data_IF_724061920395
#
_entry.id   IF_724061920395
#
_cell.length_a   1.000
_cell.length_b   1.000
_cell.length_c   1.000
_cell.angle_alpha   90.00
_cell.angle_beta   90.00
_cell.angle_gamma   90.00
#
_symmetry.space_group_name_H-M   'P 1'
#
loop_
_entity.id
_entity.type
_entity.pdbx_description
1 polymer ?
#
# COMPACT_ATOMS: atom_id res chain seq x y z
N UNK A 1 4.70 14.59 -10.26
CA UNK A 1 3.36 14.10 -9.72
C UNK A 1 3.41 13.36 -8.68
N UNK A 2 3.32 13.60 -7.51
CA UNK A 2 3.42 12.44 -6.07
C UNK A 2 2.15 12.88 -5.29
N UNK A 3 0.94 12.30 -4.95
CA UNK A 3 0.40 12.79 -4.27
C UNK A 3 0.16 11.42 -3.18
N UNK A 4 -0.05 11.99 -2.13
CA UNK A 4 -0.18 10.88 -1.04
C UNK A 4 -1.03 11.47 0.10
N UNK A 5 -2.06 10.89 0.46
CA UNK A 5 -2.85 11.22 1.85
C UNK A 5 -3.61 9.74 2.47
N UNK A 6 -2.75 10.64 4.42
CA UNK A 6 -3.31 9.21 5.09
C UNK A 6 -2.01 8.83 5.21
N UNK A 7 -1.49 7.38 6.39
CA UNK A 7 -0.41 6.71 6.76
C UNK A 7 -0.07 6.16 5.56
N UNK A 8 1.19 5.76 4.75
CA UNK A 8 1.40 4.68 4.46
C UNK A 8 2.96 4.09 4.92
N UNK A 9 3.18 3.33 5.79
CA UNK A 9 3.81 3.11 6.52
C UNK A 9 4.96 1.94 6.12
N UNK A 10 5.76 2.49 4.82
CA UNK A 10 7.26 1.25 3.90
C UNK A 10 7.92 0.75 5.15
N UNK A 11 8.26 1.21 6.26
CA UNK A 11 9.59 0.12 7.15
C UNK A 11 8.23 -0.92 8.06
N UNK A 12 7.03 -0.69 8.35
CA UNK A 12 6.17 -1.82 9.00
C UNK A 12 6.01 -2.87 8.28
N UNK A 13 6.52 -3.56 8.40
CA UNK A 13 6.76 -4.88 8.28
C UNK A 13 5.29 -5.84 7.76
N UNK A 14 4.52 -5.62 8.94
CA UNK A 14 3.08 -5.59 9.25
C UNK A 14 1.69 -4.99 8.54
N UNK A 15 2.80 -3.93 7.83
CA UNK A 15 1.60 -3.46 7.42
C UNK A 15 0.88 -3.61 5.97
N UNK A 16 -0.38 -4.26 5.56
CA UNK A 16 -1.05 -4.81 4.55
C UNK A 16 -0.66 -3.30 3.58
N UNK A 17 0.22 -3.57 2.33
CA UNK A 17 0.63 -2.48 1.52
C UNK A 17 0.48 -3.12 0.30
N UNK A 18 -0.38 -2.37 -0.49
CA UNK A 18 -0.47 -3.36 -1.87
C UNK A 18 0.74 -2.00 -2.53
N UNK A 19 1.30 -2.69 -3.76
CA UNK A 19 2.44 -2.03 -4.54
C UNK A 19 1.71 -2.12 -5.90
N UNK A 20 1.59 -1.32 -7.08
CA UNK A 20 1.21 -1.48 -8.18
C UNK A 20 2.01 -0.43 -8.86
N UNK A 21 2.26 -1.31 -10.16
CA UNK A 21 3.14 -0.24 -11.45
C UNK A 21 2.09 -0.63 -12.46
N UNK A 22 2.02 0.51 -13.40
CA UNK A 22 1.39 0.45 -15.26
C UNK A 22 2.09 1.60 -15.94
N UNK A 23 2.30 0.88 -16.96
CA UNK A 23 2.65 1.74 -18.14
C UNK A 23 1.60 2.40 -19.04
N UNK A 24 1.33 3.38 -19.26
CA UNK A 24 0.56 4.07 -20.33
C UNK A 24 1.27 4.34 -21.51
N UNK A 25 1.03 4.20 -22.83
CA UNK A 25 1.60 4.39 -24.00
C UNK A 25 1.10 5.39 -24.95
N UNK A 26 1.74 6.50 -24.81
CA UNK A 26 1.04 8.20 -25.72
C UNK A 26 1.80 7.98 -26.70
N UNK A 27 1.49 8.81 -27.45
CA UNK A 27 1.85 9.70 -28.79
C UNK A 27 3.07 9.95 -28.54
N UNK A 28 3.76 10.73 -27.52
CA UNK A 28 4.83 11.17 -27.28
C UNK A 28 5.94 10.22 -26.53
N UNK A 29 5.58 8.76 -26.20
CA UNK A 29 6.26 8.10 -25.35
C UNK A 29 5.30 7.68 -24.19
N UNK A 30 6.34 6.98 -23.45
CA UNK A 30 5.80 5.79 -22.11
C UNK A 30 5.74 6.81 -20.72
N UNK A 31 4.50 6.95 -20.10
CA UNK A 31 4.24 7.43 -18.81
C UNK A 31 4.14 6.76 -17.28
N UNK A 32 4.92 6.47 -16.87
CA UNK A 32 4.63 5.55 -15.94
C UNK A 32 4.29 5.92 -14.35
N UNK A 33 3.43 4.93 -13.71
CA UNK A 33 2.47 5.35 -12.70
C UNK A 33 3.12 4.39 -11.47
N UNK A 34 3.08 4.85 -10.65
CA UNK A 34 3.13 3.82 -9.54
C UNK A 34 2.50 4.12 -7.97
N UNK A 35 1.51 3.11 -7.93
CA UNK A 35 0.42 3.64 -6.85
C UNK A 35 0.83 2.57 -5.63
N UNK A 36 0.57 3.01 -4.22
CA UNK A 36 0.63 2.06 -3.42
C UNK A 36 -1.03 2.87 -2.16
N UNK A 37 -1.38 1.33 -1.88
CA UNK A 37 -2.78 1.42 -1.17
C UNK A 37 -2.17 0.43 0.39
N UNK A 38 -2.73 1.51 1.35
CA UNK A 38 -2.44 0.65 2.74
C UNK A 38 -3.91 0.19 2.96
N UNK A 39 -3.88 -0.89 3.43
CA UNK A 39 -5.47 -1.54 4.04
C UNK A 39 -5.40 -1.92 5.31
N UNK A 40 -4.43 -1.26 6.43
CA UNK A 40 -4.78 -1.39 7.75
C UNK A 40 -3.32 -2.35 7.89
N UNK A 41 -3.10 -2.78 8.97
CA UNK A 41 -2.20 -3.59 10.16
C UNK A 41 -2.88 -5.51 9.97
N UNK A 42 -1.89 -6.27 9.64
CA UNK A 42 -2.75 -7.68 9.77
C UNK A 42 -2.21 -8.12 11.09
N UNK A 43 -3.08 -8.41 11.71
CA UNK A 43 -3.35 -9.53 13.09
C UNK A 43 -3.36 -10.73 12.98
N UNK A 44 -2.29 -11.83 13.01
CA UNK A 44 -2.91 -12.86 13.22
C UNK A 44 -4.34 -13.21 14.06
N UNK A 45 -5.15 -14.20 13.77
CA UNK A 45 -6.15 -14.30 14.61
C UNK A 45 -6.07 -14.78 16.24
N UNK A 46 -4.61 -15.29 16.07
CA UNK A 46 -4.67 -15.56 17.69
C UNK A 46 -4.23 -14.43 17.98
N UNK A 47 -3.45 -13.12 17.72
CA UNK A 47 -3.49 -11.87 18.25
C UNK A 47 -4.25 -11.28 18.46
N UNK A 48 -5.47 -11.42 17.50
CA UNK A 48 -6.80 -10.59 17.86
C UNK A 48 -7.69 -11.06 19.15
N UNK A 49 -7.50 -12.32 19.20
CA UNK A 49 -8.42 -12.75 20.43
C UNK A 49 -7.86 -12.29 21.80
N UNK A 50 -6.38 -11.92 21.58
CA UNK A 50 -6.06 -11.65 23.02
C UNK A 50 -5.86 -9.99 23.49
N UNK A 51 -7.06 -9.05 22.29
CA UNK A 51 -6.78 -8.15 22.59
C UNK A 51 -8.62 -7.47 23.13
N UNK A 52 -9.30 -8.41 22.86
CA UNK A 52 -10.41 -8.49 22.92
C UNK A 52 -10.94 -9.44 24.79
N UNK A 53 -10.19 -10.01 25.41
CA UNK A 53 -9.86 -10.16 26.70
C UNK A 53 -9.51 -9.02 27.74
#
# INVERSE_FOLDING_TARGET
>A
VEIKEGRVPLSTLRADVDYGLAEAWTKYGIIGVKAWVFRGEVWSPKERFQLEE
#
